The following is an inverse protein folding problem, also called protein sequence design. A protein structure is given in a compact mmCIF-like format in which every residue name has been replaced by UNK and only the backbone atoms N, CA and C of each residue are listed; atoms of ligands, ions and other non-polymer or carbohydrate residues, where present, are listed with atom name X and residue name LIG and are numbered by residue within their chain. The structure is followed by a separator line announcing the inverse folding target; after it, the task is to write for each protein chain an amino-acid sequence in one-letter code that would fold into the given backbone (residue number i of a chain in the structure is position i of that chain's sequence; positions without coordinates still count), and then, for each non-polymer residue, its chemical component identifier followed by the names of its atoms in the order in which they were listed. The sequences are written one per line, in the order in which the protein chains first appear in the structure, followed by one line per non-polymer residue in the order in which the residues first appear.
data_IF_194241483095
#
_entry.id   IF_194241483095
#
_cell.length_a   1.000
_cell.length_b   1.000
_cell.length_c   1.000
_cell.angle_alpha   90.00
_cell.angle_beta   90.00
_cell.angle_gamma   90.00
#
_symmetry.space_group_name_H-M   'P 1'
#
loop_
_entity.id
_entity.type
_entity.pdbx_description
1 polymer ?
#
# COMPACT_ATOMS: atom_id res chain seq x y z
N UNK A 1 -24.89 -62.74 53.47
CA UNK A 1 -25.90 -62.88 51.82
C UNK A 1 -25.42 -60.91 51.81
N UNK A 2 -24.44 -61.39 50.58
CA UNK A 2 -23.87 -59.73 50.10
C UNK A 2 -24.17 -59.78 48.41
N UNK A 3 -24.56 -58.67 48.50
CA UNK A 3 -25.19 -58.05 47.20
C UNK A 3 -24.52 -57.37 46.37
N UNK A 4 -24.28 -57.70 44.85
CA UNK A 4 -23.62 -56.59 43.63
C UNK A 4 -23.89 -55.23 43.88
N UNK A 5 -22.79 -54.35 43.07
CA UNK A 5 -22.78 -52.89 43.10
C UNK A 5 -22.52 -53.22 41.61
N UNK A 6 -23.57 -52.64 40.95
CA UNK A 6 -23.83 -52.35 39.77
C UNK A 6 -22.62 -50.53 39.25
N UNK A 7 -21.70 -51.36 38.65
CA UNK A 7 -21.17 -49.72 38.11
C UNK A 7 -21.68 -49.30 36.96
N UNK A 8 -22.20 -48.18 36.48
CA UNK A 8 -22.94 -47.25 35.77
C UNK A 8 -21.58 -46.74 34.93
N UNK A 9 -20.79 -47.05 33.86
CA UNK A 9 -19.93 -46.92 32.89
C UNK A 9 -20.89 -45.47 32.41
N UNK A 10 -20.46 -44.14 32.50
CA UNK A 10 -21.16 -43.07 31.76
C UNK A 10 -20.17 -42.60 30.85
N UNK A 11 -20.62 -43.17 29.39
CA UNK A 11 -19.44 -42.80 28.07
C UNK A 11 -19.59 -41.17 28.06
N UNK A 12 -18.94 -40.52 28.17
CA UNK A 12 -18.36 -39.04 27.92
C UNK A 12 -17.89 -39.05 26.38
N UNK A 13 -18.84 -38.45 25.43
CA UNK A 13 -18.87 -38.26 23.60
C UNK A 13 -18.69 -37.36 23.66
N UNK A 14 -17.15 -37.11 23.71
CA UNK A 14 -16.41 -36.22 23.39
C UNK A 14 -16.69 -35.43 21.96
N UNK A 15 -17.50 -34.25 21.68
CA UNK A 15 -17.98 -33.26 20.11
C UNK A 15 -16.47 -32.91 20.05
N UNK A 16 -15.83 -33.36 18.83
CA UNK A 16 -15.01 -33.08 17.84
C UNK A 16 -15.70 -31.73 17.17
N UNK A 17 -16.00 -30.87 17.32
CA UNK A 17 -15.83 -29.63 16.72
C UNK A 17 -14.87 -29.29 16.00
N UNK A 18 -15.77 -30.10 14.15
CA UNK A 18 -14.76 -29.83 13.15
C UNK A 18 -14.06 -28.41 13.46
N UNK A 19 -13.25 -27.80 13.07
CA UNK A 19 -12.73 -26.52 12.32
C UNK A 19 -13.36 -26.57 10.99
N UNK A 20 -14.40 -26.26 10.63
CA UNK A 20 -14.94 -25.80 9.17
C UNK A 20 -13.59 -25.28 7.88
N UNK A 21 -13.03 -25.46 7.69
CA UNK A 21 -11.89 -25.48 6.62
C UNK A 21 -12.28 -23.98 5.86
N UNK A 22 -11.62 -22.82 5.95
CA UNK A 22 -12.16 -21.82 5.28
C UNK A 22 -12.58 -22.22 3.54
N UNK A 23 -13.28 -21.73 3.34
CA UNK A 23 -13.46 -21.45 1.53
C UNK A 23 -12.28 -21.17 1.26
N UNK A 24 -11.43 -21.82 -0.10
CA UNK A 24 -10.52 -21.10 -0.77
C UNK A 24 -10.81 -19.44 -1.29
N UNK A 25 -10.01 -18.66 -1.20
CA UNK A 25 -9.99 -17.63 -1.56
C UNK A 25 -10.57 -17.38 -2.84
N UNK A 26 -11.99 -16.69 -3.19
CA UNK A 26 -12.48 -15.76 -4.73
C UNK A 26 -11.37 -14.37 -4.87
N UNK A 27 -11.19 -14.83 -6.42
CA UNK A 27 -11.02 -13.69 -7.18
C UNK A 27 -11.96 -12.89 -7.83
N UNK A 28 -11.74 -11.56 -7.40
CA UNK A 28 -12.56 -10.51 -8.24
C UNK A 28 -11.92 -10.08 -8.95
N UNK A 29 -12.72 -9.69 -10.18
CA UNK A 29 -12.07 -8.20 -10.93
C UNK A 29 -12.26 -7.07 -10.86
N UNK A 30 -11.62 -6.14 -10.96
CA UNK A 30 -11.89 -4.66 -10.52
C UNK A 30 -11.12 -3.62 -11.52
N UNK A 31 -11.37 -3.32 -12.34
CA UNK A 31 -11.17 -1.98 -13.73
C UNK A 31 -11.26 -1.28 -13.39
N UNK A 32 -10.10 -0.39 -13.54
CA UNK A 32 -10.32 1.22 -13.23
C UNK A 32 -11.18 1.67 -14.35
N UNK A 33 -12.70 1.92 -13.99
CA UNK A 33 -13.31 3.20 -14.71
C UNK A 33 -13.84 4.19 -14.43
N UNK A 34 -14.85 5.11 -14.94
CA UNK A 34 -15.31 6.07 -13.76
C UNK A 34 -16.26 6.07 -13.13
N UNK A 35 -16.70 4.32 -12.62
CA UNK A 35 -17.68 4.05 -11.56
C UNK A 35 -16.89 3.19 -10.81
N UNK A 36 -15.95 2.78 -10.46
CA UNK A 36 -14.96 1.80 -10.07
C UNK A 36 -13.61 3.11 -9.41
N UNK A 37 -13.54 4.14 -9.62
CA UNK A 37 -12.21 5.04 -9.05
C UNK A 37 -12.73 6.20 -8.02
N UNK A 38 -11.70 6.08 -6.68
CA UNK A 38 -12.10 7.21 -6.20
C UNK A 38 -11.01 8.50 -6.84
N UNK A 39 -11.44 9.37 -7.28
CA UNK A 39 -10.36 10.38 -7.64
C UNK A 39 -10.58 11.63 -6.69
N UNK A 40 -8.93 11.69 -6.53
CA UNK A 40 -8.56 12.44 -5.64
C UNK A 40 -8.80 12.51 -3.73
N UNK A 41 -9.02 11.48 -3.39
CA UNK A 41 -9.80 11.44 -1.89
C UNK A 41 -9.84 9.72 -1.55
N UNK A 42 -9.64 9.86 0.27
CA UNK A 42 -10.02 8.87 0.95
C UNK A 42 -11.27 9.08 1.58
N UNK A 43 -12.22 7.91 1.31
CA UNK A 43 -13.52 8.94 2.45
C UNK A 43 -14.00 7.91 2.79
N UNK A 44 -14.29 8.01 4.22
CA UNK A 44 -15.20 6.78 5.08
C UNK A 44 -16.67 6.69 5.09
N UNK A 45 -17.32 7.28 4.33
CA UNK A 45 -18.77 7.79 3.68
C UNK A 45 -18.74 7.52 2.43
N UNK A 46 -17.78 7.07 1.39
CA UNK A 46 -17.54 6.60 0.29
C UNK A 46 -18.40 5.28 -0.05
N UNK A 47 -19.15 5.62 -0.76
CA UNK A 47 -19.65 4.14 -1.58
C UNK A 47 -18.97 3.21 -2.04
N UNK A 48 -18.73 1.77 -1.41
CA UNK A 48 -18.03 0.76 -1.85
C UNK A 48 -18.34 0.46 -3.71
N UNK A 49 -17.33 0.28 -4.71
CA UNK A 49 -17.62 -0.24 -5.88
C UNK A 49 -17.45 -1.87 -5.90
N UNK A 50 -17.19 -2.88 -4.44
CA UNK A 50 -16.72 -3.60 -4.48
C UNK A 50 -16.77 -4.10 -3.35
N UNK A 51 -17.65 -5.24 -2.85
CA UNK A 51 -17.59 -5.84 -1.34
C UNK A 51 -16.89 -7.67 -1.49
N UNK A 52 -16.16 -7.87 -1.03
CA UNK A 52 -15.25 -9.41 -0.78
C UNK A 52 -15.05 -10.11 0.75
N UNK A 53 -15.34 -11.44 0.66
CA UNK A 53 -15.03 -11.62 2.22
C UNK A 53 -13.31 -11.74 2.51
N UNK A 54 -13.01 -11.50 3.84
CA UNK A 54 -12.06 -11.35 4.25
C UNK A 54 -11.04 -12.35 3.68
N UNK A 55 -9.76 -12.55 3.23
CA UNK A 55 -9.10 -13.70 2.60
C UNK A 55 -9.12 -13.22 0.83
N UNK A 56 -10.00 -13.02 0.36
CA UNK A 56 -10.42 -12.83 -0.99
C UNK A 56 -9.72 -11.95 -1.62
N UNK A 57 -9.10 -11.96 -3.55
CA UNK A 57 -8.00 -11.75 -3.94
C UNK A 57 -8.75 -11.03 -4.98
N UNK A 58 -8.22 -9.70 -4.98
CA UNK A 58 -8.67 -8.80 -6.15
C UNK A 58 -7.78 -8.88 -7.48
N UNK A 59 -8.01 -8.49 -8.10
CA UNK A 59 -7.30 -8.76 -9.89
C UNK A 59 -7.47 -7.35 -10.42
N UNK A 60 -6.50 -5.76 -9.79
CA UNK A 60 -6.95 -4.96 -9.96
C UNK A 60 -6.13 -3.99 -11.01
N UNK A 61 -6.57 -3.25 -11.64
CA UNK A 61 -6.50 -2.42 -12.48
C UNK A 61 -6.04 -0.82 -12.22
N UNK A 62 -4.60 -0.30 -12.14
CA UNK A 62 -4.86 0.90 -11.35
C UNK A 62 -4.64 2.03 -12.91
N UNK A 63 -4.61 3.56 -12.74
CA UNK A 63 -3.98 4.49 -13.85
C UNK A 63 -2.81 4.98 -13.61
N UNK A 64 -2.29 5.57 -14.62
CA UNK A 64 -1.13 6.66 -14.22
C UNK A 64 -1.65 7.93 -13.66
N UNK A 65 -0.94 8.86 -13.08
CA UNK A 65 -1.32 10.20 -12.07
C UNK A 65 -1.49 11.24 -13.41
N UNK A 66 -1.99 10.67 -14.60
CA UNK A 66 -1.72 12.19 -15.63
C UNK A 66 -2.97 12.72 -15.64
N UNK A 67 -2.73 13.58 -16.94
CA UNK A 67 -4.02 13.75 -17.76
C UNK A 67 -3.94 13.28 -19.15
N UNK A 68 -4.83 12.99 -20.40
CA UNK A 68 -4.42 13.06 -21.09
C UNK A 68 -3.73 14.02 -22.39
N UNK A 69 -4.64 15.20 -21.96
CA UNK A 69 -3.75 16.44 -22.57
C UNK A 69 -2.05 16.53 -22.16
N UNK A 70 -1.79 16.06 -20.83
CA UNK A 70 -0.38 16.36 -20.51
C UNK A 70 0.23 14.99 -20.64
N UNK A 71 0.02 14.00 -20.91
CA UNK A 71 0.65 12.73 -21.71
C UNK A 71 0.67 13.31 -23.42
N UNK A 72 -0.30 13.92 -24.33
CA UNK A 72 0.01 13.89 -25.23
C UNK A 72 1.25 15.46 -25.72
N UNK A 73 1.05 16.65 -24.40
CA UNK A 73 2.28 17.27 -24.63
C UNK A 73 3.84 16.90 -24.31
N UNK A 74 3.58 15.67 -23.63
CA UNK A 74 4.84 14.61 -23.07
C UNK A 74 5.36 14.03 -24.56
N UNK A 75 4.21 14.34 -25.44
CA UNK A 75 5.01 13.32 -27.12
C UNK A 75 4.08 11.85 -27.07
N UNK A 76 3.52 11.72 -25.87
CA UNK A 76 2.24 9.99 -25.97
C UNK A 76 1.73 10.53 -27.59
N UNK A 77 1.90 9.57 -28.04
CA UNK A 77 0.75 9.40 -29.65
C UNK A 77 -0.69 9.37 -28.75
N UNK A 78 -2.06 9.77 -29.03
CA UNK A 78 -3.36 9.57 -28.48
C UNK A 78 -3.46 7.85 -28.98
N UNK A 79 -3.41 7.34 -29.65
CA UNK A 79 -3.94 5.99 -29.76
C UNK A 79 -3.34 4.80 -28.60
N UNK A 80 -2.15 6.00 -27.93
CA UNK A 80 -1.01 4.90 -26.40
C UNK A 80 -1.94 5.31 -25.56
N UNK A 81 -2.21 6.38 -25.19
CA UNK A 81 -2.97 6.86 -23.95
C UNK A 81 -4.49 6.27 -23.86
N UNK A 82 -4.33 5.68 -22.78
CA UNK A 82 -5.79 4.48 -22.18
C UNK A 82 -6.86 5.26 -22.07
N UNK A 83 -7.71 4.41 -23.46
CA UNK A 83 -9.34 4.72 -22.97
C UNK A 83 -9.92 5.15 -22.01
N UNK A 84 -9.48 4.13 -21.00
CA UNK A 84 -10.10 4.91 -19.33
C UNK A 84 -9.87 5.45 -18.86
N UNK A 85 -8.17 6.43 -19.13
CA UNK A 85 -7.67 7.41 -18.37
C UNK A 85 -8.50 8.51 -19.16
N UNK A 86 -8.84 8.27 -20.30
CA UNK A 86 -9.76 9.37 -21.34
C UNK A 86 -10.79 9.78 -19.94
N UNK A 87 -11.68 8.34 -20.46
CA UNK A 87 -12.60 8.47 -19.73
C UNK A 87 -12.99 8.61 -18.42
N UNK A 88 -12.20 8.11 -17.11
CA UNK A 88 -11.90 8.86 -16.06
C UNK A 88 -11.74 10.46 -15.78
N UNK A 89 -10.90 11.14 -16.84
CA UNK A 89 -10.05 12.75 -16.77
C UNK A 89 -11.77 13.25 -17.34
N UNK A 90 -12.95 12.94 -18.22
CA UNK A 90 -13.71 13.32 -18.48
C UNK A 90 -15.36 13.15 -18.12
N UNK A 91 -15.14 12.21 -17.63
CA UNK A 91 -16.43 11.90 -16.55
C UNK A 91 -16.61 12.02 -15.04
N UNK A 92 -15.21 11.95 -14.39
CA UNK A 92 -15.36 12.22 -12.76
C UNK A 92 -14.54 13.42 -13.04
N UNK A 93 -15.92 14.42 -12.50
CA UNK A 93 -15.51 15.94 -12.30
C UNK A 93 -16.38 16.81 -11.17
N UNK A 94 -17.17 17.73 -10.97
CA UNK A 94 -17.24 18.65 -9.92
C UNK A 94 -16.72 17.54 -8.49
N UNK A 95 -18.24 17.75 -7.70
CA UNK A 95 -18.29 16.85 -6.80
C UNK A 95 -18.19 15.43 -6.77
N UNK A 96 -17.80 14.77 -7.84
CA UNK A 96 -16.92 13.21 -7.70
C UNK A 96 -15.48 13.19 -7.98
N UNK A 97 -14.98 14.12 -7.61
CA UNK A 97 -13.13 14.27 -7.65
C UNK A 97 -13.04 14.99 -6.35
N UNK A 98 -11.98 14.59 -5.71
CA UNK A 98 -11.87 14.95 -4.37
C UNK A 98 -10.57 15.99 -4.49
N UNK A 99 -10.23 16.48 -4.03
CA UNK A 99 -8.99 17.53 -3.42
C UNK A 99 -7.62 17.34 -3.91
N UNK A 100 -7.57 15.94 -3.97
CA UNK A 100 -6.22 15.08 -4.47
C UNK A 100 -6.24 15.50 -5.89
N UNK A 101 -4.95 14.49 -6.61
CA UNK A 101 -4.48 14.24 -8.03
C UNK A 101 -4.99 12.72 -8.23
N UNK A 102 -4.75 11.60 -7.26
CA UNK A 102 -4.32 10.51 -8.39
C UNK A 102 -5.99 9.80 -8.21
N UNK A 103 -5.75 9.02 -9.07
CA UNK A 103 -7.22 7.93 -9.71
C UNK A 103 -6.73 6.82 -8.92
N UNK A 104 -7.67 6.51 -7.86
CA UNK A 104 -7.88 5.25 -6.94
C UNK A 104 -8.73 4.11 -7.59
N UNK A 105 -8.44 3.00 -7.46
CA UNK A 105 -9.10 2.02 -7.91
C UNK A 105 -9.66 1.43 -6.70
N UNK A 106 -11.00 1.36 -6.61
CA UNK A 106 -11.92 1.24 -5.21
C UNK A 106 -12.97 2.02 -4.85
N UNK A 107 -13.82 2.53 -3.89
CA UNK A 107 -13.25 1.50 -2.52
C UNK A 107 -13.67 0.23 -2.31
N UNK A 108 -12.80 -0.73 -2.12
CA UNK A 108 -12.97 -2.13 -1.58
C UNK A 108 -14.06 -2.09 -0.09
N UNK A 109 -15.00 -2.66 0.00
CA UNK A 109 -15.60 -3.58 1.19
C UNK A 109 -15.08 -4.71 1.85
N UNK A 110 -14.07 -5.23 2.99
CA UNK A 110 -13.92 -6.37 3.28
C UNK A 110 -14.54 -6.61 4.35
N UNK A 111 -15.73 -7.93 4.31
CA UNK A 111 -16.19 -7.97 4.78
C UNK A 111 -15.72 -8.71 6.39
N UNK A 112 -16.53 -8.31 7.74
CA UNK A 112 -16.21 -8.10 8.89
C UNK A 112 -15.01 -7.27 9.51
N UNK A 113 -14.24 -6.50 8.46
CA UNK A 113 -13.50 -5.16 8.51
C UNK A 113 -14.23 -4.39 9.98
N UNK A 114 -13.25 -3.98 10.81
CA UNK A 114 -14.05 -2.89 11.98
C UNK A 114 -13.11 -2.09 12.56
N UNK A 115 -13.10 -0.98 12.90
CA UNK A 115 -12.21 0.28 13.67
C UNK A 115 -11.30 -0.55 14.86
N UNK A 116 -10.15 -0.34 14.63
CA UNK A 116 -9.41 -1.12 15.51
C UNK A 116 -8.87 -2.31 14.97
N UNK A 117 -9.59 -3.15 14.11
CA UNK A 117 -8.45 -4.37 13.60
C UNK A 117 -7.62 -4.18 12.34
N UNK A 118 -6.65 -4.61 12.11
CA UNK A 118 -5.93 -4.41 10.67
C UNK A 118 -6.09 -4.73 9.77
N UNK A 119 -5.86 -3.93 8.45
CA UNK A 119 -5.95 -4.84 6.95
C UNK A 119 -4.54 -5.68 6.47
N UNK A 120 -4.19 -6.51 6.40
CA UNK A 120 -3.45 -7.51 5.76
C UNK A 120 -3.65 -7.09 4.29
N UNK A 121 -2.35 -6.50 3.70
CA UNK A 121 -2.89 -6.41 2.17
C UNK A 121 -1.52 -7.36 1.43
N UNK A 122 -1.54 -7.92 0.99
CA UNK A 122 -0.73 -8.78 0.61
C UNK A 122 -0.50 -8.86 -1.21
N UNK A 123 1.11 -8.43 -1.40
CA UNK A 123 0.63 -7.71 -2.94
C UNK A 123 1.32 -9.02 -3.66
N UNK A 124 0.33 -9.84 -4.06
CA UNK A 124 1.16 -11.55 -5.03
C UNK A 124 1.30 -11.06 -6.12
N UNK A 125 1.29 -10.03 -7.01
CA UNK A 125 1.98 -9.49 -8.07
C UNK A 125 1.69 -8.55 -8.61
N UNK A 126 2.68 -8.07 -9.43
CA UNK A 126 2.76 -6.59 -10.23
C UNK A 126 3.00 -6.60 -11.30
N UNK A 127 2.20 -6.41 -12.39
CA UNK A 127 2.33 -6.10 -14.05
C UNK A 127 2.37 -5.02 -14.46
N UNK A 128 3.09 -4.51 -15.51
CA UNK A 128 3.65 -3.27 -16.11
C UNK A 128 2.45 -3.78 -17.57
N UNK A 129 1.31 -3.19 -18.00
CA UNK A 129 0.57 -3.10 -18.79
C UNK A 129 1.00 -2.23 -19.78
N UNK A 130 1.76 -0.92 -19.57
CA UNK A 130 2.54 0.05 -21.04
C UNK A 130 3.76 -0.24 -20.93
N UNK A 131 4.21 0.05 -21.87
CA UNK A 131 5.28 0.24 -22.32
C UNK A 131 6.25 1.23 -21.86
N UNK A 132 5.72 2.50 -21.47
CA UNK A 132 6.10 3.37 -21.20
C UNK A 132 5.17 4.58 -19.65
N UNK A 133 6.54 4.83 -19.02
CA UNK A 133 6.52 6.06 -17.88
C UNK A 133 6.44 7.17 -17.71
N UNK A 134 6.37 8.07 -17.39
CA UNK A 134 6.44 9.50 -17.15
C UNK A 134 7.36 9.61 -15.68
N UNK A 135 8.14 10.78 -15.91
CA UNK A 135 8.72 11.37 -14.61
C UNK A 135 8.53 12.95 -14.94
N UNK A 136 8.48 13.20 -14.13
CA UNK A 136 7.87 15.28 -14.00
C UNK A 136 9.46 16.34 -13.63
N UNK A 137 9.22 17.23 -13.54
CA UNK A 137 10.14 17.83 -12.72
C UNK A 137 9.49 18.77 -11.30
N UNK A 138 9.66 19.09 -10.24
CA UNK A 138 9.22 19.89 -9.07
C UNK A 138 9.63 19.38 -8.36
N UNK A 139 8.48 18.97 -6.80
CA UNK A 139 9.12 18.64 -5.39
C UNK A 139 9.99 19.37 -5.00
N UNK A 140 10.58 18.83 -4.45
CA UNK A 140 11.64 19.34 -3.33
C UNK A 140 12.73 20.22 -3.29
N UNK A 141 13.47 20.54 -4.53
CA UNK A 141 14.04 21.69 -5.46
C UNK A 141 13.78 22.03 -6.71
N UNK A 142 12.51 22.24 -6.83
CA UNK A 142 11.70 22.94 -8.23
C UNK A 142 13.12 24.09 -8.88
N UNK A 143 13.49 24.25 -8.20
CA UNK A 143 14.87 25.82 -9.05
C UNK A 143 15.78 24.66 -10.04
N UNK A 144 15.63 23.44 -9.74
CA UNK A 144 16.59 22.57 -10.93
C UNK A 144 15.77 22.02 -12.04
N UNK A 145 14.38 22.12 -11.61
CA UNK A 145 13.87 22.35 -13.23
C UNK A 145 13.32 23.38 -14.10
N UNK A 146 13.57 23.07 -15.02
CA UNK A 146 13.33 23.90 -16.33
C UNK A 146 12.02 24.34 -16.46
N UNK A 147 12.05 25.52 -17.05
CA UNK A 147 10.63 25.91 -17.37
C UNK A 147 9.94 25.76 -18.80
N UNK A 148 8.35 25.49 -18.40
CA UNK A 148 8.04 24.88 -19.58
C UNK A 148 8.12 24.10 -20.48
N UNK A 149 8.96 22.81 -19.68
CA UNK A 149 9.33 21.40 -20.07
C UNK A 149 8.42 20.58 -19.64
N UNK A 150 8.02 19.75 -20.77
CA UNK A 150 7.14 19.25 -20.40
C UNK A 150 7.79 17.75 -19.58
N UNK A 151 6.53 16.77 -18.91
CA UNK A 151 7.24 15.95 -18.33
C UNK A 151 8.20 14.66 -19.49
N UNK A 152 8.98 14.02 -18.99
CA UNK A 152 10.22 13.13 -19.95
C UNK A 152 9.10 12.00 -20.31
N UNK A 153 9.00 11.60 -20.77
CA UNK A 153 8.71 10.03 -21.26
C UNK A 153 9.46 9.43 -21.62
N UNK A 154 9.27 8.01 -20.51
CA UNK A 154 10.41 7.17 -20.43
C UNK A 154 10.11 5.57 -20.66
N UNK A 155 10.61 5.01 -21.76
CA UNK A 155 10.12 3.69 -22.43
C UNK A 155 11.05 2.55 -21.73
N UNK A 156 10.02 1.80 -20.94
CA UNK A 156 10.03 0.94 -20.44
C UNK A 156 10.38 -0.82 -21.04
N UNK A 157 11.69 -1.56 -20.99
CA UNK A 157 11.30 -2.86 -21.07
C UNK A 157 11.29 -3.85 -20.24
N UNK A 158 9.86 -4.20 -20.50
CA UNK A 158 9.17 -4.84 -19.62
C UNK A 158 9.85 -6.29 -19.91
N UNK A 159 10.77 -6.90 -20.86
CA UNK A 159 11.09 -8.21 -20.82
C UNK A 159 12.34 -8.07 -19.79
N UNK A 160 13.20 -7.12 -20.09
CA UNK A 160 14.18 -6.88 -19.16
C UNK A 160 14.67 -6.25 -17.42
N UNK A 161 13.19 -5.87 -17.13
CA UNK A 161 12.97 -4.78 -16.02
C UNK A 161 13.80 -3.69 -15.95
N UNK A 162 13.92 -2.84 -16.96
CA UNK A 162 14.89 -1.53 -17.06
C UNK A 162 14.41 -0.21 -17.97
N UNK A 163 14.83 0.75 -17.49
CA UNK A 163 14.03 1.99 -18.16
C UNK A 163 15.53 2.51 -18.70
N UNK A 164 15.33 2.65 -19.73
CA UNK A 164 16.74 3.86 -20.27
C UNK A 164 16.21 5.33 -19.83
N UNK A 165 16.94 5.90 -19.30
CA UNK A 165 16.62 7.23 -18.58
C UNK A 165 17.50 8.38 -19.61
N UNK A 166 18.79 8.28 -19.67
CA UNK A 166 19.67 8.61 -21.31
C UNK A 166 20.30 7.49 -21.63
N UNK A 167 20.87 8.27 -22.94
CA UNK A 167 21.85 7.17 -23.40
C UNK A 167 23.07 6.31 -22.74
N UNK A 168 23.11 5.34 -22.23
CA UNK A 168 23.84 4.39 -21.32
C UNK A 168 23.76 4.82 -19.90
N UNK A 169 22.39 5.13 -19.59
CA UNK A 169 21.78 5.43 -17.98
C UNK A 169 20.78 4.63 -18.06
N UNK A 170 21.33 3.42 -17.49
CA UNK A 170 19.98 2.46 -17.03
C UNK A 170 19.15 2.25 -15.90
N UNK A 171 18.20 2.32 -15.36
CA UNK A 171 17.61 2.20 -13.97
C UNK A 171 16.63 0.79 -14.50
N UNK A 172 17.08 0.10 -12.98
CA UNK A 172 16.42 -0.74 -12.85
C UNK A 172 14.80 -1.17 -12.12
N UNK A 173 13.63 -1.81 -12.87
CA UNK A 173 12.41 -1.62 -12.60
C UNK A 173 12.23 -2.63 -11.04
N UNK A 174 11.42 -1.67 -10.42
CA UNK A 174 10.70 -2.73 -9.21
C UNK A 174 9.37 -2.10 -9.07
N UNK A 175 8.66 -2.81 -9.38
CA UNK A 175 7.17 -1.61 -9.63
C UNK A 175 6.59 -2.24 -8.32
N UNK A 176 5.95 -0.77 -7.60
CA UNK A 176 5.18 -0.60 -6.43
C UNK A 176 3.61 0.18 -6.80
N UNK A 177 3.32 0.19 -5.64
CA UNK A 177 1.77 1.43 -5.52
C UNK A 177 2.33 2.34 -4.50
N UNK A 178 2.49 3.72 -4.92
CA UNK A 178 2.73 4.86 -4.18
C UNK A 178 1.79 4.74 -3.54
N UNK A 179 0.21 4.92 -4.04
CA UNK A 179 -0.89 4.54 -2.84
C UNK A 179 -1.65 3.48 -2.46
N UNK A 180 -1.47 3.11 -1.48
CA UNK A 180 -1.94 1.89 -1.14
C UNK A 180 -2.87 2.34 0.00
N UNK A 181 -4.08 2.73 0.53
CA UNK A 181 -4.62 2.89 1.64
C UNK A 181 -6.00 2.49 2.26
N UNK A 182 -6.86 2.57 3.22
CA UNK A 182 -8.12 2.39 3.31
C UNK A 182 -8.87 3.61 4.23
N UNK A 183 -9.87 4.14 4.21
CA UNK A 183 -10.56 5.16 4.75
C UNK A 183 -10.29 5.80 6.12
N UNK A 184 -9.68 7.16 6.17
CA UNK A 184 -9.69 7.28 7.32
C UNK A 184 -11.11 7.56 8.06
N UNK A 185 -10.52 7.94 9.56
CA UNK A 185 -11.90 7.70 10.18
C UNK A 185 -12.76 8.86 10.01
N UNK A 186 -14.11 8.35 10.36
CA UNK A 186 -15.26 9.63 9.67
C UNK A 186 -15.08 10.96 9.84
N UNK A 187 -14.58 10.78 11.42
CA UNK A 187 -14.83 12.58 11.68
C UNK A 187 -13.53 13.59 10.75
N UNK A 188 -12.46 12.63 9.67
CA UNK A 188 -11.40 13.50 9.11
C UNK A 188 -12.12 13.78 7.94
N UNK A 189 -13.65 13.18 7.68
CA UNK A 189 -14.47 13.78 6.23
C UNK A 189 -13.55 13.55 5.29
N UNK A 190 -13.85 14.04 4.34
CA UNK A 190 -12.98 13.74 2.77
C UNK A 190 -11.87 14.09 2.30
N UNK A 191 -10.70 13.37 2.94
CA UNK A 191 -9.41 13.67 2.61
C UNK A 191 -8.82 13.66 1.14
N UNK A 192 -7.53 14.71 1.35
CA UNK A 192 -6.92 14.55 -0.03
C UNK A 192 -5.97 13.22 -0.17
N UNK A 193 -5.98 12.73 -0.99
CA UNK A 193 -4.83 11.47 -1.51
C UNK A 193 -3.79 11.82 -1.58
N UNK A 194 -3.25 13.00 -1.62
CA UNK A 194 -1.96 13.27 -1.66
C UNK A 194 -0.78 13.08 -0.94
N UNK A 195 -1.47 13.28 1.02
CA UNK A 195 -0.67 13.51 1.77
C UNK A 195 -1.18 11.79 2.62
N UNK A 196 0.11 11.35 2.70
CA UNK A 196 -0.15 10.14 3.38
C UNK A 196 -0.31 10.26 5.28
N UNK A 197 -0.71 9.15 5.78
CA UNK A 197 -0.81 9.00 6.93
C UNK A 197 -1.04 7.45 7.55
N UNK A 198 -1.87 7.39 8.54
CA UNK A 198 -2.41 6.74 9.59
C UNK A 198 -3.23 5.22 8.37
N UNK A 199 -3.93 5.71 7.66
CA UNK A 199 -4.73 5.27 7.14
C UNK A 199 -4.05 4.48 6.03
N UNK A 200 -2.27 4.84 5.70
CA UNK A 200 -1.67 4.32 4.42
C UNK A 200 -1.37 5.89 3.48
N UNK A 201 -2.39 5.39 2.08
CA UNK A 201 -2.44 6.34 1.56
C UNK A 201 -1.56 6.66 0.26
N UNK A 202 -0.99 7.71 0.50
CA UNK A 202 0.24 7.78 -0.77
C UNK A 202 1.48 7.61 0.06
N UNK A 203 1.82 6.11 0.20
CA UNK A 203 2.92 6.15 1.24
C UNK A 203 4.31 6.51 0.01
N UNK A 204 4.75 5.77 -1.07
CA UNK A 204 5.62 6.39 -1.77
C UNK A 204 6.16 5.34 -1.39
N UNK A 205 6.43 4.31 -0.46
CA UNK A 205 7.45 3.42 -0.22
C UNK A 205 8.00 2.23 -1.13
N UNK A 206 9.05 2.81 -1.68
CA UNK A 206 9.20 1.77 -2.53
C UNK A 206 9.67 -0.01 -2.67
N UNK A 207 9.78 -0.38 -1.21
CA UNK A 207 9.73 -1.78 -0.61
C UNK A 207 8.61 -2.39 -1.00
N UNK A 208 6.90 -1.84 -1.35
CA UNK A 208 6.08 -2.55 -1.24
C UNK A 208 5.86 -3.01 -3.09
N UNK A 209 6.77 -4.32 -3.39
CA UNK A 209 6.65 -4.96 -4.37
C UNK A 209 6.04 -6.11 -4.32
N UNK A 210 6.09 -6.87 -5.00
CA UNK A 210 5.24 -7.97 -4.97
C UNK A 210 5.98 -8.91 -4.46
N UNK A 211 5.36 -9.91 -3.65
CA UNK A 211 5.69 -10.45 -2.70
C UNK A 211 6.14 -10.18 -1.07
N UNK A 212 5.79 -8.40 -0.82
CA UNK A 212 5.19 -7.78 -0.05
C UNK A 212 4.21 -8.28 0.90
N UNK A 213 4.38 -7.82 2.53
CA UNK A 213 2.79 -7.42 3.20
C UNK A 213 2.97 -6.11 3.50
N UNK A 214 1.86 -5.51 3.94
CA UNK A 214 1.28 -4.03 4.40
C UNK A 214 0.25 -4.50 5.17
N UNK A 215 0.42 -4.05 6.30
CA UNK A 215 -0.31 -3.80 7.80
C UNK A 215 -0.93 -2.68 7.73
N UNK A 216 -2.54 -2.06 7.15
CA UNK A 216 -2.61 -1.09 7.71
C UNK A 216 -3.81 -0.73 8.93
N UNK A 217 -3.71 -0.22 10.17
CA UNK A 217 -4.92 0.17 10.66
C UNK A 217 -6.33 0.46 10.11
N UNK A 218 -7.03 -0.28 10.37
CA UNK A 218 -8.68 0.49 9.76
C UNK A 218 -9.63 1.22 11.02
N UNK A 219 -9.93 2.37 10.83
CA UNK A 219 -10.75 3.23 10.70
C UNK A 219 -12.17 3.34 10.69
N UNK A 220 -12.64 2.21 9.77
CA UNK A 220 -14.30 2.88 9.01
C UNK A 220 -14.86 1.12 8.84
N UNK A 221 -15.75 1.07 9.00
CA UNK A 221 -16.21 -0.57 8.54
C UNK A 221 -15.75 -0.71 7.31
N UNK A 222 -15.46 -1.73 7.09
CA UNK A 222 -15.12 -2.53 5.90
C UNK A 222 -14.09 -1.95 5.51
N UNK A 223 -13.20 -1.34 5.78
CA UNK A 223 -11.70 -0.72 6.08
C UNK A 223 -12.11 0.38 4.19
N UNK A 224 -12.73 0.31 3.46
CA UNK A 224 -12.79 1.00 2.17
C UNK A 224 -11.62 0.90 1.47
N UNK A 225 -10.91 0.14 1.00
CA UNK A 225 -9.32 0.09 0.85
C UNK A 225 -9.38 0.55 -1.09
N UNK A 226 -8.70 1.43 -0.94
CA UNK A 226 -8.31 2.03 -2.00
C UNK A 226 -7.10 1.71 -3.10
N UNK A 227 -6.23 1.70 -4.22
CA UNK A 227 -5.04 1.65 -4.40
C UNK A 227 -5.13 2.30 -5.67
N UNK A 228 -3.92 2.58 -6.05
CA UNK A 228 -3.44 3.68 -7.29
C UNK A 228 -2.14 4.13 -7.64
N UNK A 229 -1.31 5.16 -8.56
CA UNK A 229 -0.46 5.65 -8.35
C UNK A 229 1.01 4.34 -8.24
N UNK A 230 1.02 4.12 -9.84
CA UNK A 230 1.65 3.13 -10.34
C UNK A 230 2.78 3.72 -10.08
N UNK A 231 4.02 3.19 -9.78
CA UNK A 231 5.52 3.61 -10.02
C UNK A 231 6.22 2.24 -10.66
N UNK A 232 6.95 2.40 -11.71
CA UNK A 232 7.59 1.40 -12.45
C UNK A 232 9.19 1.46 -11.67
N UNK A 233 9.74 2.53 -10.90
CA UNK A 233 11.26 2.52 -10.35
C UNK A 233 10.74 3.96 -9.36
N UNK A 234 11.41 4.30 -8.65
CA UNK A 234 11.91 5.51 -7.44
C UNK A 234 12.94 5.26 -6.48
N UNK A 235 13.43 6.22 -6.38
CA UNK A 235 14.52 6.35 -5.67
C UNK A 235 14.09 6.83 -3.84
N UNK A 236 14.41 6.59 -2.97
CA UNK A 236 13.97 7.04 -1.69
C UNK A 236 13.91 8.78 -1.73
N UNK A 237 13.05 8.99 -1.28
CA UNK A 237 12.70 10.68 -1.17
C UNK A 237 11.83 11.12 -1.89
N UNK A 238 11.15 10.54 -3.22
CA UNK A 238 10.97 10.36 -4.32
C UNK A 238 11.21 12.80 -5.02
N UNK A 239 12.14 12.95 -4.78
CA UNK A 239 13.06 14.03 -4.77
C UNK A 239 12.49 15.27 -5.37
N UNK A 240 11.50 14.96 -6.87
CA UNK A 240 10.88 15.57 -7.91
C UNK A 240 9.66 15.42 -8.01
N UNK A 241 8.99 15.18 -6.93
CA UNK A 241 7.31 15.08 -6.81
C UNK A 241 6.91 13.68 -7.78
N UNK A 242 7.65 13.24 -8.91
CA UNK A 242 7.14 11.66 -8.88
C UNK A 242 8.40 10.92 -9.35
N UNK A 243 7.84 9.32 -9.25
CA UNK A 243 8.64 8.04 -10.08
C UNK A 243 9.12 8.30 -11.42
N UNK A 244 9.06 7.00 -11.97
CA UNK A 244 8.58 6.58 -13.38
C UNK A 244 7.47 5.85 -12.88
N UNK A 245 6.75 7.37 -13.52
CA UNK A 245 4.54 7.26 -13.16
C UNK A 245 4.25 6.32 -14.02
N UNK A 246 3.67 5.00 -13.54
CA UNK A 246 3.00 4.59 -15.09
C UNK A 246 1.63 3.69 -14.03
N UNK A 247 1.09 2.96 -15.61
CA UNK A 247 -0.41 2.61 -14.82
C UNK A 247 0.29 0.78 -14.79
N UNK A 248 -0.79 0.11 -13.51
CA UNK A 248 -0.21 -1.02 -13.19
C UNK A 248 -1.50 -2.15 -13.18
N UNK A 249 -1.11 -3.44 -13.58
CA UNK A 249 -1.71 -4.73 -12.60
C UNK A 249 -1.30 -5.31 -11.57
N UNK A 250 -2.40 -5.47 -10.43
CA UNK A 250 -2.00 -6.38 -9.53
C UNK A 250 -3.01 -7.56 -8.81
N UNK A 251 -2.53 -8.12 -8.86
CA UNK A 251 -2.65 -9.43 -7.91
C UNK A 251 -2.73 -8.91 -6.39
N UNK A 252 -4.01 -8.50 -5.69
CA UNK A 252 -3.88 -8.25 -4.10
C UNK A 252 -4.97 -9.22 -3.27
N UNK A 253 -4.31 -9.66 -1.70
CA UNK A 253 -5.26 -10.45 -1.35
C UNK A 253 -5.16 -9.91 -0.09
N UNK A 254 -6.63 -9.38 0.12
CA UNK A 254 -7.08 -8.17 1.44
C UNK A 254 -7.56 -9.65 2.58
N UNK A 255 -6.96 -9.45 3.99
CA UNK A 255 -7.18 -9.93 5.26
C UNK A 255 -7.06 -9.52 6.39
N UNK A 256 -8.34 -9.35 7.39
CA UNK A 256 -8.83 -8.83 8.38
C UNK A 256 -8.10 -9.23 9.53
N UNK A 257 -6.83 -8.66 9.89
CA UNK A 257 -6.38 -8.91 11.34
C UNK A 257 -7.27 -8.40 12.73
N UNK A 258 -8.06 -9.50 13.50
CA UNK A 258 -8.23 -9.20 14.48
C UNK A 258 -7.25 -9.35 15.55
N UNK A 259 -6.44 -9.93 15.32
CA UNK A 259 -5.26 -10.30 16.37
C UNK A 259 -3.94 -9.13 16.51
N UNK A 260 -4.22 -8.21 15.53
CA UNK A 260 -3.14 -6.81 15.54
C UNK A 260 -3.94 -5.93 15.43
N UNK A 261 -3.23 -5.14 16.49
CA UNK A 261 -3.01 -3.61 17.11
C UNK A 261 -2.22 -2.73 16.56
N UNK A 262 -2.47 -1.55 15.63
CA UNK A 262 -1.68 -0.74 14.70
C UNK A 262 -2.01 0.41 15.02
N UNK A 263 -0.89 1.73 15.31
CA UNK A 263 -1.17 2.90 15.32
C UNK A 263 -0.65 3.51 13.84
N UNK A 264 0.08 2.86 13.65
CA UNK A 264 0.64 3.21 11.80
C UNK A 264 0.85 2.23 10.87
N UNK A 265 0.89 2.43 9.67
CA UNK A 265 1.21 1.27 8.95
C UNK A 265 2.57 0.67 9.31
N UNK A 266 2.52 -0.81 8.58
CA UNK A 266 3.77 -1.61 8.93
C UNK A 266 3.90 -2.48 7.97
N UNK A 267 4.72 -3.06 7.32
CA UNK A 267 4.98 -3.82 6.36
C UNK A 267 6.10 -5.08 6.65
N UNK A 268 6.03 -6.03 5.88
CA UNK A 268 7.21 -6.57 6.00
C UNK A 268 7.48 -7.36 4.65
N UNK A 269 8.68 -7.42 3.87
CA UNK A 269 8.88 -8.24 2.96
C UNK A 269 9.96 -9.39 2.86
N UNK A 270 10.24 -10.15 1.85
CA UNK A 270 11.18 -11.67 2.11
C UNK A 270 12.24 -11.35 3.07
N UNK A 271 12.65 -10.42 3.00
CA UNK A 271 14.13 -9.76 3.62
C UNK A 271 13.89 -8.98 4.83
N UNK A 272 12.83 -8.47 5.16
CA UNK A 272 12.68 -7.21 5.83
C UNK A 272 11.44 -6.78 6.72
N UNK A 273 11.85 -6.47 8.48
CA UNK A 273 10.57 -6.13 8.77
C UNK A 273 10.57 -4.43 8.90
N UNK A 274 9.36 -3.91 8.45
CA UNK A 274 9.56 -2.32 7.84
C UNK A 274 8.50 -1.76 9.06
N UNK A 275 8.84 -0.32 9.99
CA UNK A 275 7.90 0.46 10.10
C UNK A 275 7.48 1.96 9.70
N UNK A 276 6.71 2.63 9.76
CA UNK A 276 6.52 3.54 8.90
C UNK A 276 5.77 4.51 9.45
N UNK A 277 5.86 5.89 9.43
CA UNK A 277 5.49 6.72 10.23
C UNK A 277 5.51 8.41 9.03
N UNK A 278 4.57 9.30 9.30
CA UNK A 278 4.28 10.37 8.36
C UNK A 278 4.27 11.72 9.27
N UNK A 279 4.42 12.68 9.36
CA UNK A 279 4.45 14.02 9.84
C UNK A 279 5.17 14.93 9.17
N UNK A 280 4.25 16.65 9.19
CA UNK A 280 4.93 17.77 8.85
C UNK A 280 6.43 17.91 8.88
N UNK A 281 6.97 17.68 10.60
CA UNK A 281 8.24 17.79 10.64
C UNK A 281 9.16 16.22 10.23
N UNK A 282 9.83 15.78 9.84
CA UNK A 282 10.87 15.24 9.45
C UNK A 282 11.42 14.53 10.61
N UNK A 283 11.79 15.26 11.31
CA UNK A 283 12.62 14.75 12.89
C UNK A 283 11.39 13.92 13.73
N UNK A 284 10.02 14.38 13.84
CA UNK A 284 8.56 13.80 14.41
C UNK A 284 8.79 12.37 13.27
N UNK A 285 8.33 12.59 12.61
CA UNK A 285 7.92 11.24 11.44
C UNK A 285 9.35 10.37 11.79
N UNK A 286 10.62 10.68 11.95
CA UNK A 286 11.83 9.87 11.87
C UNK A 286 11.75 9.22 13.54
N UNK A 287 10.77 10.09 14.33
CA UNK A 287 11.20 9.50 15.78
C UNK A 287 10.17 8.33 15.57
N UNK A 288 8.75 8.54 15.29
CA UNK A 288 7.37 7.66 15.35
C UNK A 288 7.91 6.36 14.83
N UNK A 289 8.59 6.70 13.43
CA UNK A 289 8.76 5.41 12.69
C UNK A 289 10.11 4.28 13.42
N UNK A 290 11.03 5.31 13.75
CA UNK A 290 11.81 4.90 14.92
C UNK A 290 11.22 3.42 16.29
N UNK A 291 10.17 4.48 16.46
CA UNK A 291 9.26 4.14 18.45
C UNK A 291 8.06 3.20 17.44
N UNK A 292 7.86 2.76 16.59
CA UNK A 292 7.23 2.06 16.07
C UNK A 292 7.96 0.18 15.66
N UNK A 293 9.07 0.56 15.39
CA UNK A 293 10.42 -0.63 15.49
C UNK A 293 10.40 -1.09 16.45
N UNK A 294 10.88 0.01 17.28
CA UNK A 294 10.76 -0.32 19.22
C UNK A 294 9.35 -1.50 19.41
N UNK A 295 8.88 -0.82 19.72
CA UNK A 295 6.84 -1.47 19.82
C UNK A 295 6.76 -2.99 19.02
N UNK A 296 7.06 -3.15 18.08
CA UNK A 296 7.03 -3.96 17.35
C UNK A 296 7.88 -5.39 17.66
N UNK A 297 9.40 -4.70 17.83
CA UNK A 297 10.23 -6.03 19.09
C UNK A 297 10.05 -6.38 20.36
N UNK A 298 9.25 -5.04 20.99
CA UNK A 298 8.99 -5.67 22.34
C UNK A 298 7.43 -6.61 21.88
N UNK A 299 6.57 -6.08 21.35
CA UNK A 299 5.46 -7.19 21.11
C UNK A 299 5.60 -8.34 20.39
N UNK A 300 6.44 -9.00 19.38
CA UNK A 300 6.74 -9.94 18.52
C UNK A 300 8.16 -10.35 18.79
N UNK A 301 8.63 -9.77 18.80
CA UNK A 301 10.08 -10.60 19.55
C UNK A 301 10.63 -10.64 21.02
N UNK A 302 9.42 -10.05 21.80
CA UNK A 302 9.91 -10.17 23.37
C UNK A 302 10.92 -9.51 24.06
N UNK A 303 11.44 -8.48 23.27
CA UNK A 303 12.60 -7.96 24.02
C UNK A 303 12.21 -6.71 24.71
N UNK A 304 13.13 -6.61 26.11
CA UNK A 304 12.88 -5.14 26.64
C UNK A 304 13.07 -4.13 25.62
N UNK A 305 12.41 -3.29 25.83
CA UNK A 305 12.17 -1.51 25.24
C UNK A 305 13.66 -1.31 25.29
N UNK A 306 14.82 -1.06 26.06
CA UNK A 306 16.08 -0.86 26.35
C UNK A 306 16.63 -1.61 25.17
N UNK A 307 16.86 -2.98 24.98
CA UNK A 307 17.38 -4.41 23.66
C UNK A 307 17.07 -4.06 22.52
N UNK A 308 15.03 -3.39 22.33
CA UNK A 308 15.15 -2.96 21.62
C UNK A 308 15.21 -1.74 20.63
N UNK A 309 15.44 -1.21 21.88
CA UNK A 309 16.10 0.54 21.22
C UNK A 309 17.93 0.25 20.73
N UNK A 310 18.20 -0.81 21.06
CA UNK A 310 19.47 -0.77 21.08
C UNK A 310 19.83 -1.73 19.47
N UNK A 311 18.58 -2.78 19.31
CA UNK A 311 18.91 -3.34 18.20
C UNK A 311 18.57 -2.57 17.12
N UNK A 312 18.00 -1.68 17.40
CA UNK A 312 17.48 -0.71 15.90
C UNK A 312 18.63 0.07 15.60
N UNK A 313 19.13 0.57 16.70
CA UNK A 313 20.56 1.47 16.47
C UNK A 313 21.43 1.15 15.94
N UNK A 314 21.36 -0.42 15.84
CA UNK A 314 22.82 -1.42 15.46
C UNK A 314 22.31 -2.01 14.07
N UNK A 315 21.26 -2.40 13.85
CA UNK A 315 20.73 -2.68 12.65
C UNK A 315 19.63 -2.41 12.03
N UNK A 316 19.00 -1.73 12.28
CA UNK A 316 18.23 -0.73 11.89
C UNK A 316 18.29 0.54 10.55
N UNK A 317 18.06 0.28 9.55
CA UNK A 317 18.18 0.99 8.61
C UNK A 317 17.06 2.26 8.51
N UNK A 318 17.47 3.61 8.65
CA UNK A 318 16.17 4.76 8.81
C UNK A 318 16.41 5.56 7.63
N UNK A 319 15.31 5.78 6.78
CA UNK A 319 15.12 6.05 5.08
C UNK A 319 14.04 7.07 5.14
N UNK A 320 14.33 7.68 4.47
CA UNK A 320 13.06 9.17 3.96
C UNK A 320 12.38 8.31 2.73
N UNK A 321 11.06 7.85 3.22
CA UNK A 321 10.38 7.61 1.86
C UNK A 321 9.86 8.51 1.22
N UNK A 322 9.40 9.57 1.23
CA UNK A 322 9.55 11.10 0.14
C UNK A 322 9.49 12.18 0.72
N UNK A 323 9.45 13.27 0.63
CA UNK A 323 9.76 14.36 0.91
C UNK A 323 8.63 15.85 0.20
N UNK A 324 8.12 15.13 -0.21
CA UNK A 324 6.92 16.07 -1.51
C UNK A 324 5.59 15.62 -1.44
N UNK A 325 5.13 15.12 -0.63
CA UNK A 325 3.66 14.66 -0.37
C UNK A 325 3.03 15.62 0.93
N UNK A 326 3.22 16.37 0.81
CA UNK A 326 2.76 17.97 1.76
C UNK A 326 1.59 17.94 2.15
N UNK A 327 1.31 17.60 3.47
CA UNK A 327 2.27 18.43 4.43
C UNK A 327 2.64 17.47 4.85
N UNK A 328 2.67 16.10 4.81
CA UNK A 328 3.41 14.99 5.53
C UNK A 328 4.33 14.52 4.97
N UNK A 329 5.67 14.49 5.22
CA UNK A 329 6.95 14.09 5.15
C UNK A 329 7.10 12.51 5.77
N UNK A 330 7.17 11.62 4.36
CA UNK A 330 7.38 10.29 5.00
C UNK A 330 8.96 9.24 5.72
N UNK A 331 8.92 8.43 6.48
CA UNK A 331 9.92 7.83 6.82
C UNK A 331 9.68 6.34 7.65
N UNK A 332 10.49 5.55 6.90
CA UNK A 332 10.86 4.57 7.18
C UNK A 332 11.49 3.74 7.49
N UNK A 333 11.44 2.73 8.90
CA UNK A 333 13.16 1.78 9.12
C UNK A 333 12.76 0.24 8.81
N UNK A 334 13.93 -0.16 7.96
CA UNK A 334 13.70 -1.62 7.69
C UNK A 334 14.75 -2.62 8.35
N UNK A 335 14.36 -3.30 9.33
CA UNK A 335 15.21 -4.10 9.72
C UNK A 335 15.25 -6.00 9.46
N UNK A 336 16.54 -6.02 9.27
CA UNK A 336 16.46 -7.16 8.68
C UNK A 336 15.74 -8.95 9.05
N UNK A 337 14.91 -9.61 8.51
CA UNK A 337 14.57 -10.78 9.39
C UNK A 337 16.15 -11.67 9.30
N UNK A 338 17.05 -11.68 8.97
CA UNK A 338 18.27 -12.54 9.03
C UNK A 338 18.91 -12.72 10.22
N UNK A 339 18.62 -11.66 10.69
CA UNK A 339 19.52 -11.33 12.37
C UNK A 339 18.79 -11.96 13.48
N UNK A 340 17.39 -12.34 13.00
CA UNK A 340 16.96 -13.45 13.91
C UNK A 340 16.75 -15.41 13.54
N UNK A 341 17.90 -15.31 13.98
CA UNK A 341 18.21 -16.86 13.70
C UNK A 341 17.54 -18.15 14.74
N UNK A 342 16.76 -19.11 14.05
CA UNK A 342 16.18 -19.97 14.85
C UNK A 342 17.10 -20.14 15.88
N UNK A 343 16.67 -19.97 16.98
CA UNK A 343 17.56 -21.05 18.37
C UNK A 343 17.10 -22.05 18.29
N UNK A 344 18.92 -23.11 17.69
CA UNK A 344 17.98 -24.57 17.75
C UNK A 344 17.76 -25.12 18.64
N UNK A 345 17.41 -26.20 18.50
CA UNK A 345 16.66 -26.77 20.05
C UNK A 345 17.76 -27.70 20.29
#
# INVERSE_FOLDING_TARGET
MRAPACFALTALASALAGRAGAAPPKTHRLEATPATVAYGYYWAEATPVLRIASGDIIDVDTLLTNSPTGLAKAGVPDAKIQASLKAIVSEVTGDRKGPGGHILTGPVFVEGAEPGDALEVKILAIDLPLEYGYNGCSGYLPDNCEKDVPSKIIQLNRAKMTAEFEPGIVVPLHPFFGSIGVAPAPEAGRVSSVPPGRHAGNLDNRELVAGSTLYIPIFAPGALFEIGDGHAAQGDGEVDQTAIETSLRARIQLTVRKDMKLTWPRAETATDYISMATDPDLATATKAAIQEMIDFLVAEKQLTRHKAYQLVSIAGNVAITQLVDKPNLGVHVRLPKSIFQKRGK
#
